data_IF_507255101774
#
_entry.id   IF_507255101774
#
_cell.length_a   1.000
_cell.length_b   1.000
_cell.length_c   1.000
_cell.angle_alpha   90.00
_cell.angle_beta   90.00
_cell.angle_gamma   90.00
#
_symmetry.space_group_name_H-M   'P 1'
#
loop_
_entity.id
_entity.type
_entity.pdbx_description
1 polymer ?
#
# COMPACT_ATOMS: atom_id res chain seq x y z
N UNK A 1 -23.53 55.00 42.20
CA UNK A 1 -23.89 53.64 42.25
C UNK A 1 -24.70 53.08 41.26
N UNK A 2 -24.60 52.00 40.78
CA UNK A 2 -24.95 50.83 39.57
C UNK A 2 -24.88 51.49 38.47
N UNK A 3 -23.93 50.52 37.68
CA UNK A 3 -24.00 50.15 36.53
C UNK A 3 -25.41 49.11 36.04
N UNK A 4 -25.70 49.55 34.68
CA UNK A 4 -26.46 48.61 34.08
C UNK A 4 -26.72 48.22 32.69
N UNK A 5 -26.42 47.29 32.47
CA UNK A 5 -25.41 46.65 30.68
C UNK A 5 -26.31 46.05 29.70
N UNK A 6 -25.88 46.66 28.15
CA UNK A 6 -25.76 46.23 26.95
C UNK A 6 -26.60 45.10 26.91
N UNK A 7 -26.99 44.65 25.26
CA UNK A 7 -26.54 45.48 24.41
C UNK A 7 -27.03 45.95 22.82
N UNK A 8 -26.21 46.65 22.21
CA UNK A 8 -26.57 47.16 20.68
C UNK A 8 -25.81 45.59 19.29
N UNK A 9 -26.39 46.10 18.07
CA UNK A 9 -26.80 45.25 17.42
C UNK A 9 -25.83 45.32 16.38
N UNK A 10 -24.63 44.55 16.47
CA UNK A 10 -23.45 44.29 15.41
C UNK A 10 -23.65 43.19 14.46
N UNK A 11 -24.95 43.11 14.27
CA UNK A 11 -25.38 42.40 12.50
C UNK A 11 -24.60 42.87 11.34
N UNK A 12 -23.51 41.70 10.84
CA UNK A 12 -22.93 42.43 9.19
C UNK A 12 -21.68 43.15 9.63
N UNK A 13 -20.64 42.03 10.26
CA UNK A 13 -19.30 42.41 9.53
C UNK A 13 -18.88 41.15 8.09
N UNK A 14 -19.62 41.42 7.54
CA UNK A 14 -19.55 41.63 5.58
C UNK A 14 -18.57 42.27 5.32
N UNK A 15 -17.05 41.28 5.42
CA UNK A 15 -16.34 41.13 3.56
C UNK A 15 -15.58 42.56 3.55
N UNK A 16 -14.62 42.20 3.00
CA UNK A 16 -13.32 43.10 2.67
C UNK A 16 -12.85 44.01 3.31
N UNK A 17 -11.65 43.13 3.82
CA UNK A 17 -10.36 44.00 4.16
C UNK A 17 -9.41 42.91 3.46
N UNK A 18 -8.65 43.22 2.13
CA UNK A 18 -7.32 43.25 1.52
C UNK A 18 -6.22 42.73 2.27
N UNK A 19 -5.66 41.57 2.46
CA UNK A 19 -4.13 41.56 2.78
C UNK A 19 -3.25 40.56 1.67
N UNK A 20 -3.08 40.77 0.36
CA UNK A 20 -2.52 39.69 -0.72
C UNK A 20 -0.95 39.27 -0.17
N UNK A 21 -1.27 37.51 -0.38
CA UNK A 21 0.00 36.83 -0.73
C UNK A 21 0.94 36.50 0.76
N UNK A 22 0.97 35.48 1.05
CA UNK A 22 2.03 34.48 0.94
C UNK A 22 1.68 33.08 1.12
N UNK A 23 1.35 32.87 -0.61
CA UNK A 23 1.03 31.42 -0.37
C UNK A 23 2.08 30.60 -0.60
N UNK A 24 2.26 29.71 0.31
CA UNK A 24 2.51 28.51 0.98
C UNK A 24 2.70 27.95 2.26
N UNK A 25 1.57 26.59 2.14
CA UNK A 25 2.33 25.55 3.25
C UNK A 25 1.26 24.97 4.18
N UNK A 26 -0.08 25.63 4.44
CA UNK A 26 -0.92 25.08 5.03
C UNK A 26 -2.34 24.89 4.25
N UNK A 27 -1.96 24.09 3.35
CA UNK A 27 -3.57 23.01 2.76
C UNK A 27 -3.22 21.84 2.84
N UNK A 28 -2.41 20.73 3.70
CA UNK A 28 -1.95 19.17 3.90
C UNK A 28 -2.58 18.75 5.23
N UNK A 29 -4.44 19.50 5.57
CA UNK A 29 -4.75 19.13 6.55
C UNK A 29 -6.19 19.09 7.16
N UNK A 30 -6.48 19.79 5.61
CA UNK A 30 -8.51 19.50 5.86
C UNK A 30 -9.16 18.44 5.29
N UNK A 31 -8.59 17.63 4.26
CA UNK A 31 -9.41 16.50 3.56
C UNK A 31 -9.98 15.13 3.84
N UNK A 32 -9.02 14.93 5.30
CA UNK A 32 -9.67 13.93 6.11
C UNK A 32 -10.26 13.90 6.95
N UNK A 33 -11.09 14.84 7.36
CA UNK A 33 -12.03 15.16 7.84
C UNK A 33 -13.55 14.73 7.72
N UNK A 34 -13.71 14.83 6.29
CA UNK A 34 -15.15 14.18 5.41
C UNK A 34 -15.40 13.30 4.75
N UNK A 35 -14.24 12.22 5.36
CA UNK A 35 -14.41 10.84 5.38
C UNK A 35 -16.10 9.81 5.06
N UNK A 36 -16.84 10.82 4.48
CA UNK A 36 -17.89 9.61 4.09
C UNK A 36 -18.36 9.66 2.70
N UNK A 37 -17.60 9.99 1.58
CA UNK A 37 -17.68 9.49 0.38
C UNK A 37 -16.11 8.54 -0.28
N UNK A 38 -16.55 8.01 -0.95
CA UNK A 38 -15.54 7.02 -2.01
C UNK A 38 -15.00 8.24 -2.85
N UNK A 39 -14.00 8.60 -3.11
CA UNK A 39 -13.04 9.05 -4.46
C UNK A 39 -12.46 8.40 -4.97
N UNK A 40 -13.61 7.35 -6.07
CA UNK A 40 -12.73 6.76 -7.42
C UNK A 40 -11.80 7.75 -8.07
N UNK A 41 -10.39 7.53 -8.04
CA UNK A 41 -9.58 8.25 -8.59
C UNK A 41 -8.41 9.36 -8.75
N UNK A 42 -7.28 9.35 -8.37
CA UNK A 42 -6.60 10.53 -8.81
C UNK A 42 -5.64 9.51 -9.81
N UNK A 43 -5.35 10.09 -10.66
CA UNK A 43 -3.69 10.57 -11.90
C UNK A 43 -2.72 11.40 -10.91
N UNK A 44 -2.27 10.83 -9.89
CA UNK A 44 -0.99 11.24 -9.83
C UNK A 44 -0.12 9.68 -10.06
N UNK A 45 0.79 9.79 -10.95
CA UNK A 45 1.93 8.51 -10.49
C UNK A 45 2.18 8.00 -10.08
N UNK A 46 2.70 8.90 -8.58
CA UNK A 46 3.13 8.30 -6.96
C UNK A 46 2.06 7.69 -6.78
N UNK A 47 0.94 8.21 -6.89
CA UNK A 47 -0.34 6.93 -5.66
C UNK A 47 -0.63 5.68 -6.28
N UNK A 48 -0.46 5.46 -7.63
CA UNK A 48 -0.89 4.21 -8.17
C UNK A 48 -0.14 3.00 -8.30
N UNK A 49 1.25 3.40 -8.22
CA UNK A 49 2.43 2.83 -7.51
C UNK A 49 2.23 2.13 -5.90
N UNK A 50 2.23 2.97 -4.80
CA UNK A 50 2.02 3.16 -3.71
C UNK A 50 0.78 2.03 -3.73
N UNK A 51 0.09 2.42 -4.31
CA UNK A 51 -1.36 1.53 -4.16
C UNK A 51 -0.99 0.14 -4.13
N UNK A 52 -0.55 -0.23 -5.40
CA UNK A 52 0.36 -1.57 -6.03
C UNK A 52 0.92 -2.05 -4.98
N UNK A 53 2.13 -1.56 -4.48
CA UNK A 53 3.04 -2.20 -3.48
C UNK A 53 2.01 -2.51 -2.22
N UNK A 54 1.29 -1.48 -2.18
CA UNK A 54 0.61 -1.90 -0.43
C UNK A 54 -0.49 -3.28 -0.95
N UNK A 55 -1.08 -3.02 -1.75
CA UNK A 55 -2.00 -4.51 -2.76
C UNK A 55 -0.80 -5.78 -2.25
N UNK A 56 0.41 -5.80 -3.14
CA UNK A 56 1.36 -7.00 -2.82
C UNK A 56 1.57 -7.03 -1.52
N UNK A 57 2.42 -6.24 -0.70
CA UNK A 57 2.24 -6.61 0.61
C UNK A 57 1.11 -7.24 1.70
N UNK A 58 -0.10 -6.94 1.40
CA UNK A 58 -1.94 -7.29 2.24
C UNK A 58 -1.78 -9.00 1.59
N UNK A 59 -1.20 -8.96 -0.08
CA UNK A 59 -1.33 -10.23 -0.56
C UNK A 59 -0.22 -11.67 0.25
N UNK A 60 0.69 -10.85 0.16
CA UNK A 60 1.81 -11.66 0.44
C UNK A 60 1.68 -12.00 2.25
N UNK A 61 1.27 -11.40 3.07
CA UNK A 61 0.58 -11.35 4.30
C UNK A 61 -0.68 -12.41 4.69
N UNK A 62 -1.49 -12.32 3.32
CA UNK A 62 -2.58 -13.19 3.32
C UNK A 62 -2.19 -13.98 2.95
N UNK A 63 -1.10 -14.88 1.97
CA UNK A 63 -0.64 -16.14 1.94
C UNK A 63 0.30 -16.83 3.00
N UNK A 64 1.02 -15.88 3.44
CA UNK A 64 1.87 -16.29 4.85
C UNK A 64 0.65 -16.68 5.91
N UNK A 65 -0.64 -16.33 6.35
CA UNK A 65 -1.50 -16.56 7.16
C UNK A 65 -1.86 -17.88 6.65
N UNK A 66 -2.14 -18.09 5.67
CA UNK A 66 -2.49 -19.54 4.60
C UNK A 66 -1.54 -20.90 5.70
N UNK A 67 -0.07 -20.31 4.73
CA UNK A 67 0.80 -21.23 4.95
C UNK A 67 1.07 -21.23 6.43
N UNK A 68 1.17 -20.60 7.49
CA UNK A 68 0.73 -21.00 8.44
C UNK A 68 0.35 -22.03 9.25
N UNK A 69 -1.30 -21.90 8.62
CA UNK A 69 -1.81 -23.21 8.99
C UNK A 69 -1.99 -24.35 8.19
N UNK A 70 -1.97 -24.07 6.81
CA UNK A 70 -1.78 -25.13 5.75
C UNK A 70 -0.21 -25.19 5.39
N UNK A 71 0.69 -25.45 5.76
CA UNK A 71 2.23 -25.62 5.04
C UNK A 71 2.42 -25.94 4.16
N UNK A 72 1.83 -27.02 3.31
CA UNK A 72 2.02 -27.58 2.09
C UNK A 72 0.71 -27.14 1.51
N UNK A 73 -0.22 -25.99 1.98
CA UNK A 73 -0.75 -25.94 0.43
C UNK A 73 -0.29 -24.52 -0.79
N UNK A 74 -0.36 -25.81 -1.44
CA UNK A 74 0.27 -25.31 -3.27
C UNK A 74 -0.55 -24.22 -3.33
N UNK A 75 -1.59 -23.86 -3.53
CA UNK A 75 -2.24 -22.11 -3.85
C UNK A 75 -1.34 -21.22 -3.58
N UNK A 76 -0.81 -21.49 -2.07
CA UNK A 76 -0.79 -20.43 -0.88
C UNK A 76 0.53 -20.07 -0.97
N UNK A 77 1.25 -21.26 -1.39
CA UNK A 77 2.75 -21.48 -1.63
C UNK A 77 2.97 -20.90 -3.12
N UNK A 78 2.28 -20.73 -4.29
CA UNK A 78 2.33 -20.38 -5.92
C UNK A 78 2.14 -18.52 -5.10
N UNK A 79 0.73 -18.39 -4.72
CA UNK A 79 0.53 -17.44 -4.49
C UNK A 79 1.54 -16.50 -4.29
N UNK A 80 2.44 -16.82 -3.23
CA UNK A 80 3.09 -16.34 -2.19
C UNK A 80 4.56 -15.75 -3.25
N UNK A 81 5.13 -16.90 -3.84
CA UNK A 81 6.13 -17.00 -4.85
C UNK A 81 5.55 -15.94 -6.04
N UNK A 82 4.51 -16.27 -6.43
CA UNK A 82 4.02 -14.88 -7.49
C UNK A 82 4.37 -13.53 -7.17
N UNK A 83 3.50 -13.12 -5.22
CA UNK A 83 3.87 -12.11 -4.95
C UNK A 83 4.73 -11.50 -5.08
N UNK A 84 6.01 -11.97 -4.70
CA UNK A 84 7.26 -11.68 -3.81
C UNK A 84 8.13 -11.88 -5.33
N UNK A 85 7.85 -12.06 -6.13
CA UNK A 85 8.28 -11.90 -7.71
C UNK A 85 8.27 -10.63 -8.61
N UNK A 86 6.20 -10.61 -8.17
CA UNK A 86 6.16 -8.73 -8.28
C UNK A 86 6.60 -7.55 -7.85
N UNK A 87 7.42 -7.71 -6.48
CA UNK A 87 7.66 -7.32 -5.45
C UNK A 87 9.00 -7.13 -5.81
N UNK A 88 9.71 -7.67 -6.93
CA UNK A 88 11.19 -8.46 -7.20
C UNK A 88 11.88 -8.70 -6.13
N UNK A 89 11.31 -9.20 -4.85
CA UNK A 89 11.34 -9.72 -3.69
C UNK A 89 11.90 -11.37 -4.00
N UNK A 90 13.08 -11.50 -5.34
CA UNK A 90 13.87 -12.64 -5.60
C UNK A 90 14.22 -13.80 -4.40
N UNK A 91 15.09 -13.19 -3.12
CA UNK A 91 15.37 -13.81 -2.33
C UNK A 91 14.12 -14.83 -1.63
N UNK A 92 13.23 -13.42 -1.25
CA UNK A 92 12.39 -14.33 0.03
C UNK A 92 11.47 -15.67 -1.43
N UNK A 93 11.27 -15.19 -2.39
CA UNK A 93 10.82 -16.05 -3.18
C UNK A 93 11.47 -17.36 -3.39
N UNK A 94 12.50 -17.67 -2.99
CA UNK A 94 13.39 -18.85 -2.70
C UNK A 94 12.26 -20.20 -2.23
N UNK A 95 12.28 -19.45 -0.65
CA UNK A 95 12.34 -20.82 0.17
C UNK A 95 10.65 -21.56 0.05
N UNK A 96 9.63 -20.64 -0.67
CA UNK A 96 8.43 -21.04 -0.88
C UNK A 96 8.11 -22.26 -2.32
N UNK A 97 9.36 -21.62 -3.11
CA UNK A 97 9.77 -22.26 -4.52
C UNK A 97 10.29 -23.50 -3.96
N UNK A 98 11.27 -23.39 -2.97
CA UNK A 98 11.91 -24.99 -2.89
C UNK A 98 10.65 -26.15 -2.75
N UNK A 99 9.72 -25.57 -1.38
CA UNK A 99 8.57 -26.36 -0.78
C UNK A 99 8.23 -26.91 -1.68
N UNK A 100 7.54 -26.08 -2.99
CA UNK A 100 6.81 -26.34 -4.35
C UNK A 100 7.52 -27.35 -5.13
N UNK A 101 8.73 -27.34 -5.26
CA UNK A 101 9.56 -28.62 -5.71
C UNK A 101 9.71 -29.85 -5.09
N UNK A 102 9.67 -29.78 -3.37
CA UNK A 102 9.57 -30.49 -2.98
C UNK A 102 8.26 -31.35 -2.94
N UNK A 103 7.28 -30.57 -2.82
CA UNK A 103 5.78 -30.92 -2.71
C UNK A 103 5.33 -31.81 -4.09
N UNK A 104 6.12 -31.52 -5.34
CA UNK A 104 6.31 -32.06 -6.68
C UNK A 104 7.47 -31.93 -7.50
N UNK A 105 7.92 -33.00 -6.99
CA UNK A 105 9.06 -33.42 -7.83
C UNK A 105 9.33 -33.73 -9.04
N UNK A 106 7.87 -33.99 -9.69
CA UNK A 106 7.47 -34.92 -10.68
C UNK A 106 7.10 -33.81 -11.98
N UNK A 107 7.24 -32.39 -11.47
CA UNK A 107 6.87 -30.90 -11.99
C UNK A 107 8.32 -30.18 -12.48
N UNK A 108 8.89 -30.41 -13.40
CA UNK A 108 9.73 -30.01 -14.06
C UNK A 108 9.55 -28.81 -13.99
N UNK A 109 8.58 -27.56 -14.08
CA UNK A 109 8.14 -26.44 -14.50
C UNK A 109 8.73 -25.62 -13.30
N UNK A 110 8.52 -26.55 -12.15
CA UNK A 110 9.25 -25.62 -10.61
C UNK A 110 10.46 -25.45 -10.40
N UNK A 111 11.20 -26.97 -10.90
CA UNK A 111 12.33 -26.72 -10.90
C UNK A 111 13.20 -25.79 -11.47
N UNK A 112 12.84 -25.55 -12.78
CA UNK A 112 12.49 -24.75 -13.68
C UNK A 112 13.38 -23.18 -13.49
N UNK A 113 12.11 -23.03 -13.10
CA UNK A 113 11.25 -21.56 -12.15
C UNK A 113 12.43 -21.07 -11.29
N UNK A 114 12.67 -22.09 -10.04
CA UNK A 114 13.47 -22.13 -8.95
C UNK A 114 15.04 -21.82 -9.63
N UNK A 115 15.76 -22.81 -10.13
CA UNK A 115 16.71 -22.48 -10.87
C UNK A 115 16.76 -20.85 -11.63
N UNK A 116 15.72 -20.54 -12.12
CA UNK A 116 15.51 -19.36 -13.21
C UNK A 116 15.58 -18.30 -11.83
N UNK A 117 14.93 -18.39 -10.40
CA UNK A 117 15.08 -17.59 -9.28
C UNK A 117 16.79 -17.24 -8.70
N UNK A 118 16.94 -18.22 -8.79
CA UNK A 118 18.54 -18.39 -8.45
C UNK A 118 19.43 -18.03 -9.21
N UNK A 119 19.68 -18.01 -10.35
CA UNK A 119 20.22 -17.23 -11.42
C UNK A 119 20.22 -15.71 -11.14
N UNK A 120 19.17 -15.08 -10.76
CA UNK A 120 19.11 -13.66 -11.11
C UNK A 120 19.17 -13.48 -9.60
N UNK A 121 19.22 -13.79 -8.67
CA UNK A 121 20.18 -13.88 -7.52
C UNK A 121 21.58 -14.21 -7.23
N UNK A 122 21.97 -14.94 -7.84
CA UNK A 122 23.62 -15.35 -7.89
C UNK A 122 24.49 -14.02 -8.58
N UNK A 123 26.02 -13.77 -8.42
CA UNK A 123 26.48 -13.00 -8.44
C UNK A 123 26.36 -12.67 -10.13
N UNK A 124 26.23 -11.52 -11.29
CA UNK A 124 26.62 -11.81 -12.25
C UNK A 124 27.52 -11.99 -12.53
N UNK A 125 28.18 -12.72 -13.56
CA UNK A 125 29.35 -13.31 -14.06
C UNK A 125 30.13 -11.85 -14.54
#
# INVERSE_FOLDING_TARGET
>A
MSQNTSPKPIQRILVILSGVAFAGSTIIGMAELFTNTSPKNPNTPTTAAQSKDLKLKEQERGYELVIKREPNNQLALQGLVQTRLQMNDLQGAVEPMEKLVKLNPDNPQYKALLDGIKQRIGPSK
#
